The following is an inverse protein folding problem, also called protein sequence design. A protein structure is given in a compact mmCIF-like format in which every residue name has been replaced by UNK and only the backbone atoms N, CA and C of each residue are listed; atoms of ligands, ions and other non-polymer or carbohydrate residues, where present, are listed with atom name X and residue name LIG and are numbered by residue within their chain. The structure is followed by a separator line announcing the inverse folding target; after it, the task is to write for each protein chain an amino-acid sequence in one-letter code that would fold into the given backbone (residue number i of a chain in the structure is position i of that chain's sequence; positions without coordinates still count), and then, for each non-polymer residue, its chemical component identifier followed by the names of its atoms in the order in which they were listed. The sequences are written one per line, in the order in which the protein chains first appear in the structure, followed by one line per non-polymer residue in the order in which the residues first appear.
data_IF_494861764667
#
_entry.id   IF_494861764667
#
_cell.length_a   1.000
_cell.length_b   1.000
_cell.length_c   1.000
_cell.angle_alpha   90.00
_cell.angle_beta   90.00
_cell.angle_gamma   90.00
#
_symmetry.space_group_name_H-M   'P 1'
#
loop_
_entity.id
_entity.type
_entity.pdbx_description
1 polymer ?
#
# COMPACT_ATOMS: atom_id res chain seq x y z
N UNK A 1 26.24 4.77 -17.43
CA UNK A 1 24.86 4.26 -17.60
C UNK A 1 23.97 5.54 -17.99
N UNK A 2 22.94 5.32 -19.09
CA UNK A 2 22.02 5.23 -20.16
C UNK A 2 21.41 6.82 -19.30
N UNK A 3 21.43 8.07 -19.86
CA UNK A 3 20.45 8.95 -19.38
C UNK A 3 19.03 8.01 -18.52
N UNK A 4 18.79 7.37 -19.41
CA UNK A 4 16.59 7.07 -19.34
C UNK A 4 16.93 5.97 -18.45
N UNK A 5 17.63 5.38 -17.66
CA UNK A 5 17.87 4.47 -16.22
C UNK A 5 17.89 5.40 -15.19
N UNK A 6 19.02 6.08 -15.17
CA UNK A 6 18.82 7.20 -13.70
C UNK A 6 17.13 7.83 -13.90
N UNK A 7 16.86 8.28 -14.57
CA UNK A 7 16.01 8.79 -14.79
C UNK A 7 14.60 8.24 -14.14
N UNK A 8 14.50 6.73 -14.76
CA UNK A 8 13.63 5.83 -14.56
C UNK A 8 14.05 5.67 -12.92
N UNK A 9 15.31 5.25 -12.12
CA UNK A 9 15.47 5.06 -10.69
C UNK A 9 14.72 6.32 -10.13
N UNK A 10 14.77 7.14 -10.43
CA UNK A 10 15.22 8.51 -9.86
C UNK A 10 13.27 8.97 -9.73
N UNK A 11 13.08 8.63 -10.97
CA UNK A 11 11.51 8.59 -10.47
C UNK A 11 10.40 7.83 -9.52
N UNK A 12 11.05 5.96 -10.33
CA UNK A 12 10.28 5.58 -9.00
C UNK A 12 10.89 5.66 -7.60
N UNK A 13 12.00 6.13 -7.16
CA UNK A 13 12.08 6.53 -5.99
C UNK A 13 11.44 7.80 -5.25
N UNK A 14 10.58 8.66 -5.82
CA UNK A 14 10.41 9.95 -5.80
C UNK A 14 8.37 9.54 -5.67
N UNK A 15 7.67 8.60 -6.48
CA UNK A 15 6.62 7.97 -6.21
C UNK A 15 6.15 8.03 -5.27
N UNK A 16 6.48 7.16 -3.96
CA UNK A 16 5.85 6.63 -2.56
C UNK A 16 5.80 8.38 -2.12
N UNK A 17 6.63 9.36 -2.26
CA UNK A 17 6.65 10.78 -1.77
C UNK A 17 5.64 11.42 -2.22
N UNK A 18 5.38 11.60 -3.45
CA UNK A 18 4.40 11.95 -4.54
C UNK A 18 2.80 11.96 -4.65
N UNK A 19 2.68 10.28 -4.33
CA UNK A 19 1.58 9.47 -3.72
C UNK A 19 1.27 10.05 -2.36
N UNK A 20 1.86 10.14 -1.50
CA UNK A 20 1.74 10.51 -0.15
C UNK A 20 0.82 12.00 -0.21
N UNK A 21 2.00 12.76 -0.51
CA UNK A 21 1.74 13.93 -1.19
C UNK A 21 0.21 14.21 -1.38
N UNK A 22 -0.37 14.12 -2.55
CA UNK A 22 -1.43 13.77 -3.14
C UNK A 22 -2.72 13.82 -2.45
N UNK A 23 -2.32 12.67 -1.87
CA UNK A 23 -3.68 11.66 -1.05
C UNK A 23 -3.79 12.34 0.45
N UNK A 24 -2.91 13.12 0.80
CA UNK A 24 -2.73 13.82 1.84
C UNK A 24 -3.30 15.26 1.80
N UNK A 25 -2.74 16.06 0.53
CA UNK A 25 -2.87 17.32 0.36
C UNK A 25 -4.13 17.53 -1.05
N UNK A 26 -5.05 16.12 -1.85
CA UNK A 26 -5.87 17.07 -2.60
C UNK A 26 -7.03 16.80 -2.04
N UNK A 27 -7.40 16.03 -0.73
CA UNK A 27 -8.74 15.35 -0.57
C UNK A 27 -9.29 14.55 -1.52
N UNK A 28 -10.56 14.25 -1.56
CA UNK A 28 -11.46 13.47 -2.19
C UNK A 28 -12.04 14.10 -3.26
N UNK A 29 -11.65 13.38 -4.37
CA UNK A 29 -11.98 14.14 -5.92
C UNK A 29 -12.98 13.35 -6.61
N UNK A 30 -13.65 13.42 -7.86
CA UNK A 30 -14.63 12.87 -8.56
C UNK A 30 -13.81 11.59 -9.29
N UNK A 31 -14.16 10.27 -9.31
CA UNK A 31 -13.68 9.14 -10.09
C UNK A 31 -13.46 9.30 -10.83
N UNK A 32 -14.52 9.87 -12.03
CA UNK A 32 -13.84 10.98 -13.92
C UNK A 32 -12.49 11.32 -13.25
N UNK A 33 -11.93 12.23 -12.50
CA UNK A 33 -10.90 12.72 -12.54
C UNK A 33 -10.05 12.89 -12.33
N UNK A 34 -10.06 11.59 -11.28
CA UNK A 34 -8.83 10.95 -10.48
C UNK A 34 -8.20 9.66 -11.42
N UNK A 35 -9.30 8.83 -11.83
CA UNK A 35 -9.01 7.70 -12.36
C UNK A 35 -7.73 7.89 -13.33
N UNK A 36 -8.53 8.73 -14.71
CA UNK A 36 -7.48 8.37 -15.92
C UNK A 36 -6.14 9.28 -15.47
N UNK A 37 -6.54 10.26 -14.47
CA UNK A 37 -4.65 10.94 -14.20
C UNK A 37 -4.01 9.75 -13.75
N UNK A 38 -4.16 8.84 -12.41
CA UNK A 38 -3.82 7.91 -11.91
C UNK A 38 -3.26 6.83 -12.97
N UNK A 39 -4.68 6.22 -13.69
CA UNK A 39 -4.43 5.14 -14.69
C UNK A 39 -3.11 5.55 -15.52
N UNK A 40 -2.77 6.76 -15.92
CA UNK A 40 -1.49 7.29 -16.84
C UNK A 40 -0.41 7.32 -15.94
N UNK A 41 -0.52 7.41 -14.37
CA UNK A 41 0.79 7.50 -13.77
C UNK A 41 0.96 6.05 -13.22
N UNK A 42 0.01 5.40 -13.04
CA UNK A 42 0.33 3.69 -13.03
C UNK A 42 1.04 3.19 -14.38
N UNK A 43 0.54 3.47 -15.41
CA UNK A 43 1.52 3.57 -16.69
C UNK A 43 2.44 3.46 -16.96
N UNK A 44 2.74 4.82 -16.19
CA UNK A 44 4.03 5.53 -16.45
C UNK A 44 4.84 4.90 -15.40
N UNK A 45 4.44 4.66 -14.36
CA UNK A 45 5.20 3.44 -13.50
C UNK A 45 5.88 2.27 -14.17
N UNK A 46 4.86 1.37 -14.61
CA UNK A 46 4.96 0.45 -14.82
C UNK A 46 5.89 0.29 -16.26
N UNK A 47 6.32 1.13 -17.22
CA UNK A 47 7.38 1.20 -18.01
C UNK A 47 8.01 1.53 -17.56
N UNK A 48 8.48 2.17 -16.37
CA UNK A 48 10.02 2.79 -15.91
C UNK A 48 10.19 1.31 -14.97
N UNK A 49 9.16 0.46 -14.78
CA UNK A 49 9.97 -0.90 -13.98
C UNK A 49 10.04 -1.76 -15.08
N UNK A 50 9.70 -1.61 -16.31
CA UNK A 50 10.06 -2.24 -17.38
C UNK A 50 11.29 -2.20 -18.14
N UNK A 51 11.51 -1.01 -18.22
CA UNK A 51 13.00 -0.29 -18.49
C UNK A 51 14.22 -0.33 -17.52
N UNK A 52 13.94 -0.45 -16.72
CA UNK A 52 14.92 -1.34 -15.66
C UNK A 52 14.89 -2.81 -15.33
N UNK A 53 13.40 -3.66 -15.46
CA UNK A 53 13.72 -4.56 -15.49
C UNK A 53 13.73 -5.59 -16.46
N UNK A 54 13.65 -5.49 -17.79
CA UNK A 54 13.98 -5.67 -18.69
C UNK A 54 15.76 -6.54 -18.81
N UNK A 55 16.38 -6.41 -18.50
CA UNK A 55 17.79 -6.97 -17.94
C UNK A 55 18.05 -7.80 -17.19
N UNK A 56 16.99 -7.39 -16.30
CA UNK A 56 16.92 -8.26 -15.07
C UNK A 56 16.79 -9.70 -15.14
N UNK A 57 15.56 -9.97 -15.95
CA UNK A 57 15.03 -11.68 -16.19
C UNK A 57 16.00 -12.03 -16.57
N UNK A 58 17.16 -11.15 -17.44
CA UNK A 58 18.21 -12.41 -18.70
C UNK A 58 19.27 -12.05 -18.01
N UNK A 59 19.76 -11.89 -16.80
CA UNK A 59 20.73 -12.27 -16.83
C UNK A 59 21.64 -13.45 -16.22
N UNK A 60 22.55 -13.62 -16.62
CA UNK A 60 23.48 -14.70 -16.64
C UNK A 60 23.41 -15.37 -14.98
N UNK A 61 23.58 -14.26 -14.22
CA UNK A 61 24.15 -14.52 -12.60
C UNK A 61 22.87 -14.53 -12.28
N UNK A 62 22.29 -15.99 -11.09
CA UNK A 62 21.46 -16.72 -10.89
C UNK A 62 21.72 -15.08 -9.66
N UNK A 63 22.45 -14.83 -8.67
CA UNK A 63 22.21 -13.83 -7.70
C UNK A 63 21.51 -12.23 -7.77
N UNK A 64 21.93 -11.68 -8.81
CA UNK A 64 21.84 -10.54 -9.85
C UNK A 64 20.08 -10.92 -10.02
N UNK A 65 19.54 -12.23 -10.39
CA UNK A 65 18.52 -12.00 -10.72
C UNK A 65 17.58 -12.13 -10.10
N UNK A 66 17.88 -12.80 -8.39
CA UNK A 66 17.36 -13.31 -7.64
C UNK A 66 16.73 -11.97 -6.73
N UNK A 67 17.91 -11.03 -6.60
CA UNK A 67 18.29 -9.53 -6.23
C UNK A 67 17.24 -8.59 -6.66
N UNK A 68 16.94 -8.53 -8.17
CA UNK A 68 16.11 -8.11 -9.19
C UNK A 68 14.22 -8.61 -9.32
N UNK A 69 14.57 -9.68 -8.53
CA UNK A 69 13.32 -10.41 -8.42
C UNK A 69 12.77 -10.18 -7.27
N UNK A 70 13.29 -9.63 -5.81
CA UNK A 70 13.23 -9.01 -4.50
C UNK A 70 12.74 -7.49 -4.82
N UNK A 71 13.07 -6.68 -5.92
CA UNK A 71 13.19 -5.49 -6.13
C UNK A 71 12.06 -5.57 -6.81
N UNK A 72 11.41 -6.22 -7.82
CA UNK A 72 10.02 -5.86 -8.93
C UNK A 72 8.98 -6.23 -7.44
N UNK A 73 9.19 -7.55 -7.15
CA UNK A 73 7.65 -8.20 -5.60
C UNK A 73 7.61 -6.48 -4.78
N UNK A 74 8.72 -6.00 -4.41
CA UNK A 74 8.50 -5.15 -3.66
C UNK A 74 8.01 -3.35 -4.39
N UNK A 75 8.01 -3.31 -5.94
CA UNK A 75 8.20 -2.38 -6.34
C UNK A 75 6.79 -2.54 -7.04
N UNK A 76 6.28 -3.26 -7.42
CA UNK A 76 4.77 -3.65 -8.35
C UNK A 76 3.87 -3.49 -7.51
N UNK A 77 3.64 -3.70 -6.28
CA UNK A 77 2.54 -3.17 -5.55
C UNK A 77 2.25 -1.48 -5.77
N UNK A 78 3.42 -0.96 -5.39
CA UNK A 78 3.08 0.70 -5.44
C UNK A 78 2.24 1.54 -6.93
N UNK A 79 2.74 0.45 -7.84
CA UNK A 79 1.53 0.17 -9.04
C UNK A 79 0.27 0.90 -9.01
N UNK A 80 -0.31 0.08 -8.05
CA UNK A 80 -1.50 -0.60 -7.74
C UNK A 80 -1.79 0.51 -6.48
N UNK A 81 -1.01 0.69 -5.61
CA UNK A 81 -1.07 1.87 -4.96
C UNK A 81 -1.42 3.20 -5.44
N UNK A 82 -1.05 3.71 -6.25
CA UNK A 82 -1.11 5.38 -6.85
C UNK A 82 -2.32 5.14 -7.44
N UNK A 83 -2.80 4.31 -7.74
CA UNK A 83 -4.36 3.94 -8.20
C UNK A 83 -5.41 4.38 -7.40
N UNK A 84 -4.91 4.95 -5.91
CA UNK A 84 -5.80 4.54 -4.73
C UNK A 84 -5.19 6.58 -4.50
N UNK A 85 -4.37 6.68 -4.55
CA UNK A 85 -3.97 8.37 -3.96
C UNK A 85 -4.93 9.15 -4.24
N UNK A 86 -5.76 8.88 -5.65
CA UNK A 86 -6.50 10.20 -5.67
C UNK A 86 -8.41 9.85 -5.04
N UNK A 87 -8.57 9.08 -4.31
CA UNK A 87 -9.48 8.34 -3.35
C UNK A 87 -9.59 9.73 -2.27
N UNK A 88 -8.54 9.74 -1.86
CA UNK A 88 -8.46 10.68 -0.52
C UNK A 88 -8.25 9.92 0.62
N UNK A 89 -8.34 10.47 1.44
CA UNK A 89 -8.30 10.00 2.95
C UNK A 89 -9.81 8.89 3.10
N UNK A 90 -9.79 8.13 4.37
CA UNK A 90 -10.60 7.10 3.94
C UNK A 90 -11.89 8.07 4.47
N UNK A 91 -13.44 8.03 4.16
CA UNK A 91 -14.20 8.45 4.93
C UNK A 91 -14.67 8.27 6.04
N UNK A 92 -15.16 10.16 6.54
CA UNK A 92 -15.50 10.17 8.21
C UNK A 92 -16.95 10.19 8.24
N UNK A 93 -17.72 9.57 7.92
CA UNK A 93 -18.97 9.84 7.77
C UNK A 93 -19.97 8.67 7.19
N UNK A 94 -21.03 7.58 8.16
CA UNK A 94 -21.47 6.49 7.69
C UNK A 94 -21.94 6.52 6.53
N UNK A 95 -22.61 8.15 5.66
CA UNK A 95 -23.18 7.98 4.52
C UNK A 95 -21.75 7.59 3.19
N UNK A 96 -21.10 8.47 3.72
CA UNK A 96 -20.03 8.48 2.58
C UNK A 96 -19.35 7.34 2.96
N UNK A 97 -19.34 6.53 3.68
CA UNK A 97 -18.26 5.15 3.58
C UNK A 97 -20.08 4.06 2.89
N UNK A 98 -20.98 4.59 3.02
CA UNK A 98 -22.03 3.19 2.36
C UNK A 98 -22.12 4.39 0.72
N UNK A 99 -22.08 5.32 0.36
CA UNK A 99 -21.54 5.90 -0.82
C UNK A 99 -20.43 5.36 -1.99
N UNK A 100 -19.03 5.13 -0.78
CA UNK A 100 -17.93 4.46 -1.50
C UNK A 100 -17.14 3.20 -0.99
N UNK A 101 -18.59 2.76 -0.75
CA UNK A 101 -18.33 1.08 -0.22
C UNK A 101 -17.59 0.37 -1.42
N UNK A 102 -18.00 0.14 -2.77
CA UNK A 102 -17.12 -0.47 -3.64
C UNK A 102 -16.01 -0.04 -3.71
N UNK A 103 -15.16 1.14 -3.78
CA UNK A 103 -14.25 2.12 -3.92
C UNK A 103 -13.18 1.66 -2.91
N UNK A 104 -13.40 1.71 -1.18
CA UNK A 104 -13.03 1.28 0.09
C UNK A 104 -12.48 -0.02 -0.31
N UNK A 105 -13.62 -0.99 -0.27
CA UNK A 105 -13.46 -2.74 -0.62
C UNK A 105 -12.09 -2.52 -1.88
N UNK A 106 -12.27 -2.36 -2.68
CA UNK A 106 -11.02 -1.96 -3.86
C UNK A 106 -9.98 -1.53 -3.25
N UNK A 107 -10.05 -0.58 -2.72
CA UNK A 107 -8.83 -0.08 -2.10
C UNK A 107 -8.02 -0.59 -1.20
N UNK A 108 -8.35 -1.36 -0.32
CA UNK A 108 -8.29 -2.15 1.09
C UNK A 108 -8.03 -3.72 0.05
N UNK A 109 -8.87 -3.98 -0.41
CA UNK A 109 -8.32 -5.65 -1.06
C UNK A 109 -6.85 -5.02 -1.98
N UNK A 110 -6.66 -4.74 -2.42
CA UNK A 110 -5.59 -3.97 -3.32
C UNK A 110 -4.22 -3.58 -2.46
N UNK A 111 -4.46 -3.15 -1.30
CA UNK A 111 -3.73 -3.05 0.10
C UNK A 111 -3.38 -4.20 0.46
N UNK A 112 -3.97 -5.17 0.85
CA UNK A 112 -3.55 -6.67 0.92
C UNK A 112 -3.05 -7.26 0.24
N UNK A 113 -3.32 -6.79 -1.49
CA UNK A 113 -2.65 -7.93 -2.12
C UNK A 113 -1.45 -7.49 -2.72
N UNK A 114 -1.14 -6.30 -2.41
CA UNK A 114 0.22 -5.51 -2.41
C UNK A 114 0.88 -5.80 -1.15
N UNK A 115 0.54 -5.84 0.42
CA UNK A 115 1.12 -5.97 1.24
C UNK A 115 1.74 -7.52 1.29
N UNK A 116 1.09 -8.32 1.13
CA UNK A 116 1.47 -9.56 0.67
C UNK A 116 2.64 -9.80 -0.36
N UNK A 117 2.23 -9.08 -1.63
CA UNK A 117 3.73 -9.10 -2.41
C UNK A 117 5.01 -8.16 -1.69
N UNK A 118 4.53 -7.70 -1.21
CA UNK A 118 5.56 -7.31 -0.62
C UNK A 118 6.76 -8.00 0.21
N UNK A 119 5.50 -8.66 1.03
CA UNK A 119 6.10 -9.30 2.25
C UNK A 119 6.86 -10.80 1.43
N UNK A 120 6.32 -11.23 0.37
CA UNK A 120 7.20 -12.57 -0.49
C UNK A 120 8.71 -12.21 -0.81
N UNK A 121 8.74 -10.58 -1.59
CA UNK A 121 9.19 -10.13 -1.53
C UNK A 121 10.97 -9.97 -0.57
N UNK A 122 10.29 -9.42 0.75
CA UNK A 122 11.47 -9.62 1.82
C UNK A 122 11.31 -10.60 2.78
N UNK A 123 10.34 -12.00 2.11
CA UNK A 123 10.99 -13.38 2.73
C UNK A 123 11.98 -13.61 1.91
N UNK A 124 12.22 -13.18 0.46
CA UNK A 124 13.49 -13.83 -0.10
C UNK A 124 14.59 -12.86 0.25
N UNK A 125 14.23 -11.29 0.81
CA UNK A 125 15.24 -11.19 0.92
C UNK A 125 15.99 -11.41 2.55
N UNK A 126 15.13 -11.87 3.13
CA UNK A 126 15.56 -12.40 4.59
C UNK A 126 16.15 -13.61 3.92
N UNK A 127 15.50 -14.38 3.22
CA UNK A 127 16.79 -15.84 2.70
C UNK A 127 18.34 -15.13 2.51
N UNK A 128 17.55 -14.45 1.78
CA UNK A 128 19.87 -13.91 1.00
C UNK A 128 20.68 -13.36 2.19
N UNK A 129 19.82 -12.78 3.02
CA UNK A 129 20.48 -12.08 4.11
C UNK A 129 21.26 -13.39 5.41
N UNK A 130 19.98 -14.60 5.17
CA UNK A 130 20.60 -15.82 5.99
C UNK A 130 21.97 -16.51 5.30
N UNK A 131 21.57 -16.42 4.15
CA UNK A 131 23.23 -17.03 2.60
C UNK A 131 23.81 -16.69 3.37
N UNK A 132 24.12 -15.16 3.29
CA UNK A 132 25.07 -14.32 3.90
C UNK A 132 25.64 -14.16 5.18
N UNK A 133 25.03 -15.25 5.97
CA UNK A 133 25.37 -14.94 7.52
C UNK A 133 25.53 -14.08 8.41
N UNK A 134 24.25 -13.11 8.14
CA UNK A 134 23.90 -11.88 8.55
C UNK A 134 22.39 -12.23 9.46
N UNK A 135 23.31 -12.62 10.73
CA UNK A 135 22.04 -13.62 11.37
C UNK A 135 21.26 -12.82 12.00
N UNK A 136 21.37 -11.45 12.47
CA UNK A 136 20.84 -10.53 13.64
C UNK A 136 19.68 -9.99 12.44
N UNK A 137 19.88 -9.46 10.99
CA UNK A 137 19.56 -8.97 10.41
C UNK A 137 17.84 -9.81 10.08
N UNK A 138 18.40 -10.89 9.20
CA UNK A 138 17.43 -12.17 8.63
C UNK A 138 16.34 -12.38 9.62
N UNK A 139 16.84 -12.55 11.25
CA UNK A 139 15.83 -12.49 12.72
C UNK A 139 14.85 -11.78 12.63
N UNK A 140 15.62 -10.65 12.47
CA UNK A 140 14.97 -9.77 12.66
C UNK A 140 13.80 -9.08 12.17
N UNK A 141 14.37 -9.04 10.80
CA UNK A 141 13.62 -9.41 9.69
C UNK A 141 11.93 -10.95 9.71
N UNK A 142 12.20 -11.71 9.94
CA UNK A 142 11.40 -12.62 10.15
C UNK A 142 10.73 -12.74 11.13
N UNK A 143 10.99 -11.98 12.62
CA UNK A 143 10.16 -11.72 13.66
C UNK A 143 8.97 -10.30 12.90
N UNK A 144 9.72 -9.23 12.37
CA UNK A 144 9.25 -7.99 12.39
C UNK A 144 7.91 -8.48 11.32
N UNK A 145 8.24 -9.55 10.33
CA UNK A 145 7.05 -9.63 9.04
C UNK A 145 5.77 -10.82 10.11
N UNK A 146 6.33 -11.68 10.59
CA UNK A 146 5.32 -12.40 11.51
C UNK A 146 4.80 -12.02 12.33
N UNK A 147 5.01 -10.73 12.67
CA UNK A 147 3.92 -9.73 13.52
C UNK A 147 2.93 -8.29 12.38
N UNK A 148 3.94 -8.08 11.83
CA UNK A 148 3.18 -6.29 10.59
C UNK A 148 2.01 -7.56 10.07
N UNK A 149 2.40 -8.66 9.07
CA UNK A 149 1.77 -9.17 8.23
C UNK A 149 0.35 -9.43 8.31
N UNK A 150 0.20 -10.51 10.02
CA UNK A 150 -1.05 -10.43 10.18
C UNK A 150 -1.75 -9.43 10.96
N UNK A 151 -1.29 -8.32 11.30
CA UNK A 151 -1.45 -6.69 12.06
C UNK A 151 -1.93 -6.13 10.95
N UNK A 152 -1.49 -5.89 9.55
CA UNK A 152 -2.20 -5.74 8.41
C UNK A 152 -2.96 -5.47 7.82
N UNK A 153 -3.26 -7.29 7.17
CA UNK A 153 -4.32 -7.76 7.12
C UNK A 153 -5.31 -7.53 7.90
N UNK A 154 -5.47 -7.93 8.92
CA UNK A 154 -6.69 -7.68 10.12
C UNK A 154 -6.87 -6.29 9.88
N UNK A 155 -6.13 -5.18 10.04
CA UNK A 155 -6.37 -3.69 10.04
C UNK A 155 -7.21 -3.66 8.54
N UNK A 156 -6.53 -3.90 7.22
CA UNK A 156 -6.87 -3.46 6.04
C UNK A 156 -7.83 -4.48 5.54
N UNK A 157 -8.80 -5.64 6.52
CA UNK A 157 -9.66 -6.07 6.04
C UNK A 157 -10.82 -5.52 7.32
N UNK A 158 -10.59 -4.97 8.62
CA UNK A 158 -11.75 -4.37 9.35
C UNK A 158 -11.93 -3.23 8.43
N UNK A 159 -11.04 -2.30 7.79
CA UNK A 159 -11.34 -1.25 7.03
C UNK A 159 -12.24 -1.45 5.84
N UNK A 160 -11.90 -2.73 4.91
CA UNK A 160 -12.46 -2.90 3.93
C UNK A 160 -13.69 -3.55 3.51
N UNK A 161 -13.93 -4.60 4.57
CA UNK A 161 -14.60 -5.33 4.56
C UNK A 161 -15.74 -5.15 5.57
N UNK A 162 -15.78 -5.54 6.75
CA UNK A 162 -16.64 -5.25 8.39
C UNK A 162 -17.29 -3.86 8.16
N UNK A 163 -16.30 -2.64 8.43
CA UNK A 163 -16.91 -1.26 8.23
C UNK A 163 -17.88 -1.32 7.09
N UNK A 164 -17.27 -1.44 6.06
CA UNK A 164 -18.14 -1.57 4.64
C UNK A 164 -19.95 -1.79 4.97
N UNK A 165 -19.56 -3.39 5.18
CA UNK A 165 -20.82 -4.13 5.39
C UNK A 165 -21.50 -3.69 6.30
N UNK A 166 -21.06 -3.04 7.74
CA UNK A 166 -21.22 -3.29 8.90
C UNK A 166 -22.73 -1.50 8.40
N UNK A 167 -21.75 -0.95 7.66
CA UNK A 167 -22.30 0.32 7.89
C UNK A 167 -23.29 0.37 6.81
N UNK A 168 -23.42 -0.49 5.46
CA UNK A 168 -24.22 -0.74 4.99
C UNK A 168 -25.69 -1.62 5.29
N UNK A 169 -25.45 -2.65 6.29
CA UNK A 169 -26.30 -2.79 7.05
C UNK A 169 -26.88 -1.82 7.65
N UNK A 170 -26.43 -0.98 8.39
CA UNK A 170 -26.78 -0.27 9.50
C UNK A 170 -27.58 1.14 9.35
N UNK A 171 -27.23 1.64 7.45
CA UNK A 171 -27.77 2.26 6.99
C UNK A 171 -29.08 2.02 6.18
N UNK A 172 -29.61 0.80 6.33
CA UNK A 172 -30.83 -0.32 5.89
C UNK A 172 -31.86 -0.41 7.16
N UNK A 173 -30.96 -0.56 8.31
CA UNK A 173 -31.82 -0.87 9.58
C UNK A 173 -32.61 0.39 9.66
N UNK A 174 -33.65 0.25 10.04
CA UNK A 174 -34.24 1.50 10.79
C UNK A 174 -34.16 1.71 12.40
N UNK A 175 -34.14 3.08 12.34
CA UNK A 175 -33.96 3.83 13.76
C UNK A 175 -33.84 3.02 15.02
N UNK A 176 -35.19 2.96 15.09
CA UNK A 176 -36.06 1.85 16.19
C UNK A 176 -35.53 0.54 16.07
N UNK A 177 -34.36 0.17 15.54
CA UNK A 177 -33.82 -1.44 15.66
C UNK A 177 -32.34 -0.94 16.08
N UNK A 178 -31.90 -0.33 16.30
CA UNK A 178 -30.65 0.03 16.31
C UNK A 178 -30.31 -0.01 18.01
N UNK A 179 -29.51 -1.31 18.40
CA UNK A 179 -29.21 -1.21 19.65
C UNK A 179 -28.19 -0.10 20.72
N UNK A 180 -28.83 0.18 21.68
CA UNK A 180 -28.52 1.59 22.46
C UNK A 180 -26.59 1.45 22.93
N UNK A 181 -26.09 0.42 22.56
CA UNK A 181 -24.17 0.01 22.71
C UNK A 181 -23.88 0.93 21.47
N UNK A 182 -24.85 1.37 20.55
CA UNK A 182 -23.82 1.74 18.95
C UNK A 182 -23.77 2.76 19.56
N UNK A 183 -24.33 4.22 20.42
CA UNK A 183 -24.17 5.30 20.69
C UNK A 183 -22.46 5.57 21.46
N UNK A 184 -22.36 4.25 22.35
CA UNK A 184 -20.74 4.33 22.61
C UNK A 184 -20.20 3.66 21.54
N UNK A 185 -19.95 3.19 20.81
CA UNK A 185 -19.07 2.88 19.86
C UNK A 185 -18.64 3.90 18.85
N UNK A 186 -20.06 4.88 18.57
CA UNK A 186 -20.30 5.88 17.88
C UNK A 186 -18.98 6.99 18.41
N UNK A 187 -18.82 6.90 19.48
CA UNK A 187 -18.24 7.88 20.36
C UNK A 187 -16.90 7.67 20.17
N UNK A 188 -16.69 6.33 20.16
CA UNK A 188 -15.27 5.82 19.70
C UNK A 188 -14.64 5.95 19.26
N UNK A 189 -14.94 6.13 17.97
CA UNK A 189 -15.01 6.51 16.35
C UNK A 189 -14.52 8.07 15.92
N UNK A 190 -15.19 8.88 17.01
CA UNK A 190 -14.69 10.40 16.77
C UNK A 190 -13.57 10.69 17.47
N UNK A 191 -13.02 9.76 18.31
CA UNK A 191 -11.89 9.52 18.90
C UNK A 191 -10.57 9.30 18.22
N UNK A 192 -10.33 8.68 17.48
CA UNK A 192 -9.18 8.10 16.91
C UNK A 192 -9.74 9.11 15.45
N UNK A 193 -10.36 9.45 15.28
CA UNK A 193 -9.98 10.47 14.11
C UNK A 193 -9.45 12.27 14.48
N UNK A 194 -9.43 12.49 15.61
CA UNK A 194 -9.15 13.82 16.18
C UNK A 194 -7.46 13.93 16.69
N UNK A 195 -6.91 12.50 16.77
CA UNK A 195 -6.15 12.21 17.39
C UNK A 195 -4.59 11.36 16.03
N UNK A 196 -5.33 11.93 14.70
CA UNK A 196 -4.21 11.74 13.63
C UNK A 196 -3.58 9.81 13.22
N UNK A 197 -4.37 9.40 13.64
CA UNK A 197 -4.43 7.85 12.98
C UNK A 197 -3.91 7.69 11.34
N UNK A 198 -4.15 8.54 10.76
CA UNK A 198 -3.42 8.41 9.13
C UNK A 198 -2.38 8.59 8.90
N UNK A 199 -1.55 9.05 9.92
CA UNK A 199 0.12 9.33 9.64
C UNK A 199 1.13 7.73 10.24
N UNK A 200 0.23 6.67 10.30
CA UNK A 200 1.28 5.44 11.01
C UNK A 200 0.67 4.61 9.60
N UNK A 201 0.39 4.87 8.55
CA UNK A 201 0.61 3.76 7.45
C UNK A 201 1.48 4.10 6.09
N UNK A 202 1.41 5.08 6.49
CA UNK A 202 2.42 6.09 4.96
C UNK A 202 4.12 6.12 5.99
N UNK A 203 4.48 5.94 6.93
CA UNK A 203 5.76 5.82 7.51
C UNK A 203 6.48 4.61 7.92
N UNK A 204 5.97 3.71 7.57
CA UNK A 204 7.10 2.00 7.17
C UNK A 204 7.00 2.06 5.66
N UNK A 205 6.16 2.56 4.93
CA UNK A 205 6.26 2.62 3.36
C UNK A 205 7.69 2.90 2.65
N UNK A 206 7.33 4.60 3.46
CA UNK A 206 8.55 4.99 2.18
C UNK A 206 9.97 4.84 2.48
N UNK A 207 9.87 4.52 3.73
CA UNK A 207 11.49 3.87 4.14
C UNK A 207 11.53 2.93 3.52
N UNK A 208 11.17 1.90 3.22
CA UNK A 208 11.41 0.37 2.68
C UNK A 208 11.76 0.90 1.02
N UNK A 209 11.30 1.77 0.27
CA UNK A 209 11.19 1.47 -1.49
C UNK A 209 12.31 2.59 -1.36
N UNK A 210 12.96 3.29 -0.28
CA UNK A 210 14.44 4.11 -0.65
C UNK A 210 15.39 3.06 -0.63
N UNK A 211 15.57 2.21 0.46
CA UNK A 211 16.43 1.36 0.10
C UNK A 211 16.55 0.33 -0.74
N UNK A 212 15.13 -0.37 -0.87
CA UNK A 212 14.91 -1.29 -2.26
C UNK A 212 15.44 -0.84 -3.27
N UNK A 213 15.08 0.57 -4.03
CA UNK A 213 15.79 1.07 -5.14
C UNK A 213 17.44 1.36 -5.03
N UNK A 214 17.77 1.01 -4.13
CA UNK A 214 19.30 1.16 -4.10
C UNK A 214 19.89 0.11 -4.23
N UNK A 215 19.47 -1.30 -4.10
CA UNK A 215 20.00 -2.67 -4.60
C UNK A 215 19.48 -3.02 -6.17
N UNK A 216 18.87 -1.97 -6.93
CA UNK A 216 19.13 -2.34 -8.48
C UNK A 216 20.31 -2.36 -8.78
N UNK A 217 21.21 -1.90 -8.62
CA UNK A 217 22.86 -1.62 -8.96
C UNK A 217 23.57 -2.54 -8.33
#
# INVERSE_FOLDING_TARGET
MTNSLAISRFYLTLVPFLAAAVALGIGRSKPQLYLPIWLAHALLMAFAVWRLGKNCFTSPDPEQRQLSTIALLVIIPWIGFTVFAGMGPPPTSIPEWVETATEQQIRYALLIAGGMLITVGLALLVNKLRQSGEKQYWLLGLLAMGIALPLFILNMSYWGSFLVESFTNFSAASVAKRPDWYLSIRALFRWDWQCGGSSFIFGYGCVGVSLTISWLV
#
